data_IF_682710184812
#
_entry.id   IF_682710184812
#
_cell.length_a   1.000
_cell.length_b   1.000
_cell.length_c   1.000
_cell.angle_alpha   90.00
_cell.angle_beta   90.00
_cell.angle_gamma   90.00
#
_symmetry.space_group_name_H-M   'P 1'
#
loop_
_entity.id
_entity.type
_entity.pdbx_description
1 polymer ?
#
# COMPACT_ATOMS: atom_id res chain seq x y z
N UNK A 1 -11.41 -0.83 5.83
CA UNK A 1 -11.40 0.24 5.27
C UNK A 1 -10.30 0.89 4.42
N UNK A 2 -10.14 1.22 3.29
CA UNK A 2 -8.73 2.21 2.70
C UNK A 2 -8.90 3.27 2.08
N UNK A 3 -7.95 3.66 2.88
CA UNK A 3 -7.13 5.42 2.41
C UNK A 3 -5.92 5.59 1.59
N UNK A 4 -6.58 6.50 0.75
CA UNK A 4 -5.33 7.20 -0.12
C UNK A 4 -4.61 7.53 0.06
N UNK A 5 -3.43 6.80 -0.52
CA UNK A 5 -2.11 7.55 -0.42
C UNK A 5 -1.22 8.29 -0.89
N UNK A 6 -0.99 7.56 -2.42
CA UNK A 6 -0.36 8.15 -3.31
C UNK A 6 -0.60 7.73 -4.64
N UNK A 7 -0.98 8.50 -5.51
CA UNK A 7 -1.05 8.47 -6.92
C UNK A 7 0.32 8.63 -7.53
N UNK A 8 1.14 7.65 -8.37
CA UNK A 8 2.05 8.01 -9.09
C UNK A 8 1.91 8.57 -10.89
N UNK A 9 2.98 9.06 -11.28
CA UNK A 9 2.65 9.97 -12.41
C UNK A 9 2.23 8.90 -13.75
N UNK A 10 2.45 7.18 -13.38
CA UNK A 10 2.05 6.39 -14.28
C UNK A 10 0.56 6.05 -14.28
N UNK A 11 -0.14 6.80 -13.26
CA UNK A 11 -1.84 6.35 -12.78
C UNK A 11 -1.11 5.27 -11.65
N UNK A 12 -0.29 4.90 -11.22
CA UNK A 12 -0.26 3.71 -10.47
C UNK A 12 -0.49 4.03 -8.67
N UNK A 13 -1.84 3.36 -8.37
CA UNK A 13 -2.34 4.05 -6.94
C UNK A 13 -2.14 3.37 -5.68
N UNK A 14 -1.59 3.85 -4.97
CA UNK A 14 -1.47 3.05 -3.53
C UNK A 14 -2.31 3.57 -2.50
N UNK A 15 -3.02 2.91 -1.76
CA UNK A 15 -3.86 3.26 -0.63
C UNK A 15 -3.29 2.08 0.58
N UNK A 16 -3.96 2.05 1.67
CA UNK A 16 -3.48 1.25 3.01
C UNK A 16 -5.11 1.55 3.84
N UNK A 17 -4.62 0.85 4.12
CA UNK A 17 -5.58 0.14 5.44
C UNK A 17 -5.00 0.51 6.82
N UNK A 18 -6.49 1.07 8.17
CA UNK A 18 -5.98 1.31 9.52
C UNK A 18 -4.89 0.14 9.93
N UNK A 19 -4.49 0.26 11.02
CA UNK A 19 -3.62 -0.39 11.31
C UNK A 19 -4.62 -1.50 12.26
N UNK A 20 -4.09 -2.77 12.09
CA UNK A 20 -4.39 -3.44 12.55
C UNK A 20 -3.99 -4.79 13.57
N UNK A 21 -4.59 -4.81 14.86
CA UNK A 21 -3.72 -5.59 15.67
C UNK A 21 -3.99 -7.71 15.12
N UNK A 22 -2.85 -8.40 15.18
CA UNK A 22 -3.45 -9.80 14.75
C UNK A 22 -2.41 -10.66 15.31
N UNK A 23 -2.65 -11.21 16.54
CA UNK A 23 -1.52 -12.20 17.05
C UNK A 23 -0.95 -11.32 18.20
N UNK A 24 -1.00 -9.94 18.58
CA UNK A 24 -0.16 -8.90 19.13
C UNK A 24 0.63 -8.41 18.02
N UNK A 25 0.38 -8.93 16.53
CA UNK A 25 1.09 -7.56 16.02
C UNK A 25 0.82 -6.79 15.13
N UNK A 26 1.40 -5.11 15.25
CA UNK A 26 0.20 -4.39 13.78
C UNK A 26 0.83 -5.43 12.68
N UNK A 27 -0.18 -4.73 11.88
CA UNK A 27 -0.53 -4.73 10.69
C UNK A 27 -1.28 -4.09 9.48
N UNK A 28 -0.23 -3.44 8.44
CA UNK A 28 -0.97 -2.64 7.76
C UNK A 28 -0.61 -3.05 6.36
N UNK A 29 -2.20 -3.41 5.69
CA UNK A 29 -2.18 -3.48 4.56
C UNK A 29 -2.23 -2.87 3.24
N UNK A 30 -1.45 -2.81 2.05
CA UNK A 30 -0.57 -1.59 1.08
C UNK A 30 -1.57 -2.48 -0.09
N UNK A 31 -2.42 -1.69 -0.49
CA UNK A 31 -3.09 -2.29 -2.13
C UNK A 31 -2.42 -1.29 -2.95
N UNK A 32 -2.40 -1.41 -4.43
CA UNK A 32 -1.55 -1.02 -5.65
C UNK A 32 -2.07 -1.55 -6.70
N UNK A 33 -2.31 -0.78 -7.09
CA UNK A 33 -3.46 -1.01 -8.79
C UNK A 33 -2.74 -0.06 -9.51
N UNK A 34 -2.61 -0.07 -10.61
CA UNK A 34 -1.84 0.48 -11.76
C UNK A 34 -3.08 0.13 -13.08
N UNK A 35 -3.57 1.50 -13.61
CA UNK A 35 -4.64 0.62 -14.93
C UNK A 35 -3.84 0.90 -16.04
N UNK A 36 -4.24 -0.49 -16.96
CA UNK A 36 -3.57 -0.26 -18.05
C UNK A 36 -4.70 -0.76 -19.22
N UNK A 37 -4.70 -0.82 -20.48
CA UNK A 37 -5.36 -0.71 -21.53
C UNK A 37 -6.37 -1.88 -21.54
N UNK A 38 -6.26 -2.88 -20.74
CA UNK A 38 -7.38 -4.20 -20.36
C UNK A 38 -7.16 -4.33 -19.40
N UNK A 39 -7.88 -3.66 -18.38
CA UNK A 39 -8.12 -3.23 -17.09
C UNK A 39 -6.85 -2.82 -16.15
N UNK A 40 -7.28 -3.66 -15.08
CA UNK A 40 -5.62 -3.14 -14.21
C UNK A 40 -4.54 -4.42 -13.85
N UNK A 41 -3.40 -3.87 -13.92
CA UNK A 41 -2.37 -4.37 -12.70
C UNK A 41 -2.63 -4.48 -11.01
N UNK A 42 -2.64 -5.44 -10.33
CA UNK A 42 -3.02 -5.31 -8.57
C UNK A 42 -2.35 -6.10 -8.10
N UNK A 43 -1.55 -5.95 -6.93
CA UNK A 43 -1.11 -6.51 -5.94
C UNK A 43 -1.36 -5.67 -3.97
N UNK A 44 -1.26 -6.80 -3.15
CA UNK A 44 -1.25 -6.50 -2.06
C UNK A 44 -0.35 -6.51 -1.11
N UNK A 45 0.86 -5.72 -0.29
CA UNK A 45 1.86 -6.35 0.66
C UNK A 45 1.57 -5.62 1.97
N UNK A 46 1.83 -6.80 2.53
CA UNK A 46 1.68 -6.27 4.39
C UNK A 46 3.10 -5.85 4.93
N UNK A 47 2.69 -5.02 5.61
CA UNK A 47 3.66 -4.26 6.68
C UNK A 47 3.44 -4.76 7.70
N UNK A 48 4.53 -5.19 8.50
CA UNK A 48 5.70 -4.75 8.22
C UNK A 48 6.47 -5.83 7.98
N UNK A 49 6.11 -6.87 7.58
CA UNK A 49 6.86 -8.21 7.00
C UNK A 49 6.85 -8.33 5.32
N UNK A 50 6.46 -7.06 4.51
CA UNK A 50 6.69 -6.86 2.79
C UNK A 50 6.06 -8.34 2.20
N UNK A 51 5.08 -9.18 2.82
CA UNK A 51 4.42 -10.33 2.48
C UNK A 51 3.56 -9.78 1.42
N UNK A 52 4.06 -10.28 -0.18
CA UNK A 52 2.96 -9.65 -1.36
C UNK A 52 2.22 -11.37 -1.34
N UNK A 53 0.75 -10.81 -1.72
CA UNK A 53 -0.08 -11.92 -2.07
C UNK A 53 -1.45 -10.97 -2.91
N UNK A 54 -1.87 -11.71 -4.00
CA UNK A 54 -3.13 -11.18 -5.13
C UNK A 54 -2.47 -10.24 -5.59
N UNK A 55 -1.28 -10.95 -6.40
CA UNK A 55 -0.29 -10.50 -7.55
C UNK A 55 -0.98 -10.95 -8.87
N UNK A 56 -1.75 -9.72 -9.63
CA UNK A 56 -1.96 -9.99 -10.56
C UNK A 56 -1.56 -9.00 -12.13
N UNK A 57 -0.92 -9.28 -13.18
CA UNK A 57 -0.11 -8.69 -13.86
C UNK A 57 1.15 -7.84 -14.07
N UNK A 58 1.72 -7.98 -12.64
CA UNK A 58 2.68 -6.98 -12.57
C UNK A 58 3.74 -8.30 -12.16
N UNK A 59 4.86 -7.94 -12.92
CA UNK A 59 6.34 -9.08 -13.22
C UNK A 59 6.87 -8.86 -11.78
N UNK A 60 7.94 -9.63 -11.80
CA UNK A 60 8.58 -10.01 -10.48
C UNK A 60 9.38 -8.55 -9.88
N UNK A 61 10.08 -7.92 -11.41
CA UNK A 61 10.62 -6.99 -11.36
C UNK A 61 9.71 -5.61 -10.98
N UNK A 62 8.72 -6.05 -11.32
CA UNK A 62 7.73 -4.25 -11.07
C UNK A 62 7.41 -4.52 -9.49
N UNK A 63 7.31 -5.67 -8.93
CA UNK A 63 7.19 -6.15 -7.56
C UNK A 63 8.40 -5.70 -6.87
N UNK A 64 9.84 -5.92 -7.55
CA UNK A 64 11.11 -5.33 -6.51
C UNK A 64 11.35 -3.84 -6.44
N UNK A 65 10.75 -3.31 -7.67
CA UNK A 65 10.49 -1.92 -7.48
C UNK A 65 9.15 -1.74 -6.65
N UNK A 66 8.09 -1.84 -6.24
CA UNK A 66 7.09 -1.36 -5.67
C UNK A 66 7.39 -1.85 -4.47
N UNK A 67 8.15 -2.83 -3.90
CA UNK A 67 8.95 -3.23 -2.56
C UNK A 67 9.48 -2.05 -2.26
N UNK A 68 10.94 -1.49 -3.09
CA UNK A 68 11.83 -0.42 -3.00
C UNK A 68 11.15 0.53 -2.62
N UNK A 69 10.10 0.69 -2.87
CA UNK A 69 8.83 2.54 -2.87
C UNK A 69 8.38 2.03 -1.58
N UNK A 70 7.51 1.24 -1.35
CA UNK A 70 7.32 0.79 -0.06
C UNK A 70 7.83 1.04 1.53
N UNK A 71 9.22 0.06 1.04
CA UNK A 71 9.62 0.11 1.87
C UNK A 71 10.37 1.82 2.43
N UNK A 72 10.24 2.34 1.41
CA UNK A 72 11.43 4.11 1.46
C UNK A 72 9.86 4.89 2.61
N UNK A 73 8.67 4.28 2.05
CA UNK A 73 7.39 5.43 2.72
C UNK A 73 6.69 4.15 3.67
N UNK A 74 7.30 3.14 4.37
CA UNK A 74 6.62 2.28 5.10
C UNK A 74 6.26 3.19 6.52
N UNK A 75 7.25 3.73 7.31
CA UNK A 75 7.01 4.32 8.30
C UNK A 75 5.97 5.42 8.17
N UNK A 76 5.83 5.96 6.87
CA UNK A 76 4.71 7.19 7.35
C UNK A 76 3.39 6.25 6.82
N UNK A 77 3.25 5.15 6.18
CA UNK A 77 2.69 4.50 5.38
C UNK A 77 1.93 4.13 6.73
N UNK A 78 2.41 3.69 8.00
CA UNK A 78 2.12 3.01 9.33
C UNK A 78 1.61 3.95 10.32
N UNK A 79 2.28 5.40 10.00
CA UNK A 79 1.61 6.27 10.78
C UNK A 79 0.31 6.65 10.41
N UNK A 80 0.14 6.74 9.42
CA UNK A 80 -0.95 7.28 8.61
C UNK A 80 -1.71 6.24 8.96
N UNK A 81 -1.57 4.82 9.09
CA UNK A 81 -2.41 4.11 9.25
C UNK A 81 -3.22 4.16 10.53
N UNK A 82 -2.32 4.08 11.68
CA UNK A 82 -2.44 4.31 12.94
C UNK A 82 -3.33 5.53 13.49
N UNK A 83 -3.30 6.78 12.55
CA UNK A 83 -4.23 7.89 12.60
C UNK A 83 -5.52 7.90 11.57
N UNK A 84 -5.89 6.89 10.87
CA UNK A 84 -7.15 6.70 10.18
C UNK A 84 -6.82 7.75 8.76
N UNK A 85 -5.59 7.50 8.44
CA UNK A 85 -5.65 8.22 6.87
C UNK A 85 -5.28 10.11 6.85
N UNK A 86 -4.74 10.29 5.52
CA UNK A 86 -4.73 11.57 5.38
C UNK A 86 -5.67 12.61 5.74
N UNK A 87 -6.69 11.98 5.84
CA UNK A 87 -7.98 13.23 5.82
C UNK A 87 -7.75 13.36 7.82
N UNK A 88 -7.74 12.19 8.17
CA UNK A 88 -7.17 12.68 9.91
C UNK A 88 -6.17 12.98 10.78
N UNK A 89 -5.06 12.88 9.33
CA UNK A 89 -3.75 13.78 9.80
C UNK A 89 -3.71 14.89 10.00
N UNK A 90 -4.50 15.72 8.71
CA UNK A 90 -4.40 16.99 8.04
C UNK A 90 -5.94 17.81 8.81
N UNK A 91 -6.60 16.87 9.39
CA UNK A 91 -7.70 17.77 10.16
C UNK A 91 -7.19 18.24 11.46
N UNK A 92 -5.96 18.23 11.71
CA UNK A 92 -5.59 18.82 12.87
C UNK A 92 -5.57 20.85 12.65
#
# INVERSE_FOLDING_TARGET
>A
MLYPFMTLEDGTEIVHSESMQEGGREKVKVCIEKPVDWGFKSATCWLPDYQWEKVEGFTPEEIDDLQALVQSLAHVIIELARDGGFEHATAI
#
